data_IF_992208129886
#
_entry.id   IF_992208129886
#
_cell.length_a   1.000
_cell.length_b   1.000
_cell.length_c   1.000
_cell.angle_alpha   90.00
_cell.angle_beta   90.00
_cell.angle_gamma   90.00
#
_symmetry.space_group_name_H-M   'P 1'
#
loop_
_entity.id
_entity.type
_entity.pdbx_description
1 polymer ?
#
# COMPACT_ATOMS: atom_id res chain seq x y z
N UNK A 1 -25.77 11.03 22.54
CA UNK A 1 -23.95 10.04 22.06
C UNK A 1 -23.51 10.35 20.66
N UNK A 2 -23.29 11.68 20.26
CA UNK A 2 -23.37 12.22 18.92
C UNK A 2 -21.90 12.29 18.41
N UNK A 3 -21.07 12.18 19.16
CA UNK A 3 -19.63 12.93 20.18
C UNK A 3 -18.29 12.05 18.61
N UNK A 4 -18.86 11.17 18.10
CA UNK A 4 -17.35 10.40 17.63
C UNK A 4 -17.71 9.18 16.27
N UNK A 5 -19.35 9.49 15.76
CA UNK A 5 -19.06 8.94 14.83
C UNK A 5 -18.65 8.19 13.48
N UNK A 6 -16.96 8.88 13.81
CA UNK A 6 -16.33 8.57 12.84
C UNK A 6 -14.99 7.71 12.86
N UNK A 7 -15.62 7.14 14.59
CA UNK A 7 -14.88 5.77 15.03
C UNK A 7 -15.05 4.68 15.38
N UNK A 8 -16.50 4.97 14.80
CA UNK A 8 -17.16 3.69 14.01
C UNK A 8 -16.56 3.10 13.09
N UNK A 9 -16.62 1.57 12.89
CA UNK A 9 -15.87 0.74 11.69
C UNK A 9 -17.44 0.72 10.94
N UNK A 10 -18.33 0.32 11.30
CA UNK A 10 -19.72 0.47 10.38
C UNK A 10 -19.70 1.69 9.45
N UNK A 11 -19.48 2.91 10.24
CA UNK A 11 -19.75 4.23 9.08
C UNK A 11 -18.34 4.25 8.21
N UNK A 12 -17.03 4.00 8.76
CA UNK A 12 -15.93 4.04 8.43
C UNK A 12 -15.73 2.97 7.24
N UNK A 13 -16.63 1.91 7.00
CA UNK A 13 -16.30 0.95 6.11
C UNK A 13 -17.62 1.22 4.82
N UNK A 14 -18.73 2.20 5.47
CA UNK A 14 -19.96 2.78 4.55
C UNK A 14 -19.06 3.88 3.45
N UNK A 15 -18.07 4.52 4.36
CA UNK A 15 -18.04 6.25 3.50
C UNK A 15 -16.15 5.60 2.98
N UNK A 16 -15.59 4.77 3.37
CA UNK A 16 -14.13 4.99 3.00
C UNK A 16 -14.32 3.43 2.08
N UNK A 17 -15.18 2.35 2.28
CA UNK A 17 -15.02 1.41 1.58
C UNK A 17 -15.61 1.05 0.26
N UNK A 18 -17.56 1.17 0.52
CA UNK A 18 -18.55 1.20 -0.53
C UNK A 18 -18.46 2.18 -1.39
N UNK A 19 -18.78 3.64 -0.35
CA UNK A 19 -18.69 4.97 -0.73
C UNK A 19 -17.57 5.24 -1.56
N UNK A 20 -16.31 4.78 -1.41
CA UNK A 20 -15.04 4.97 -2.45
C UNK A 20 -14.60 6.49 -1.91
N UNK A 21 -14.65 7.25 -0.77
CA UNK A 21 -14.43 8.51 -0.34
C UNK A 21 -13.09 9.04 -0.27
N UNK A 22 -12.37 10.02 -0.19
CA UNK A 22 -11.09 10.59 0.01
C UNK A 22 -11.36 10.19 1.46
N UNK A 23 -10.24 10.44 2.43
CA UNK A 23 -9.91 10.76 3.73
C UNK A 23 -10.40 12.45 3.86
N UNK A 24 -9.89 12.91 3.03
CA UNK A 24 -10.32 14.41 2.98
C UNK A 24 -11.80 14.89 2.47
N UNK A 25 -12.15 14.04 1.69
CA UNK A 25 -13.84 14.15 1.61
C UNK A 25 -15.05 13.58 2.33
N UNK A 26 -13.82 12.67 3.84
CA UNK A 26 -15.02 12.22 4.72
C UNK A 26 -15.01 12.95 5.73
N UNK A 27 -13.42 14.23 5.75
CA UNK A 27 -13.28 14.78 6.80
C UNK A 27 -14.62 16.01 6.69
N UNK A 28 -14.95 16.54 5.22
CA UNK A 28 -15.72 17.54 4.92
C UNK A 28 -17.26 17.19 5.20
N UNK A 29 -17.17 15.67 4.86
CA UNK A 29 -18.86 15.47 5.07
C UNK A 29 -18.87 15.27 6.77
N UNK A 30 -18.15 15.39 7.86
CA UNK A 30 -18.38 15.18 8.79
C UNK A 30 -18.64 16.38 9.48
N UNK A 31 -17.72 17.55 8.84
CA UNK A 31 -17.67 19.10 9.21
C UNK A 31 -19.42 19.59 8.98
N UNK A 32 -19.40 19.37 7.74
CA UNK A 32 -20.48 19.57 6.95
C UNK A 32 -22.60 19.02 7.91
N UNK A 33 -22.46 17.23 8.02
CA UNK A 33 -23.64 17.19 8.37
C UNK A 33 -23.31 16.84 10.17
N UNK A 34 -22.37 16.59 10.75
CA UNK A 34 -22.33 16.47 12.26
C UNK A 34 -21.49 17.86 12.81
N UNK A 35 -21.05 18.66 12.01
CA UNK A 35 -20.18 19.65 12.59
C UNK A 35 -19.34 19.04 13.72
N UNK A 36 -18.40 17.69 13.23
CA UNK A 36 -17.13 17.47 13.66
C UNK A 36 -15.96 17.46 12.98
N UNK A 37 -15.20 18.65 13.15
CA UNK A 37 -13.76 18.83 13.07
C UNK A 37 -12.95 17.92 12.89
N UNK A 38 -12.15 17.01 12.21
CA UNK A 38 -11.40 16.16 12.51
C UNK A 38 -10.41 15.65 11.01
N UNK A 39 -8.70 15.79 11.55
CA UNK A 39 -8.52 15.67 10.53
C UNK A 39 -7.79 14.28 9.90
N UNK A 40 -7.55 14.84 8.14
CA UNK A 40 -7.59 13.28 7.69
C UNK A 40 -6.50 12.22 8.36
N UNK A 41 -5.39 12.82 8.65
CA UNK A 41 -4.27 11.54 10.08
C UNK A 41 -5.25 11.04 10.89
N UNK A 42 -6.08 11.74 12.06
CA UNK A 42 -7.00 11.12 12.48
C UNK A 42 -7.97 10.24 12.34
N UNK A 43 -8.23 10.16 11.02
CA UNK A 43 -9.21 9.43 10.11
C UNK A 43 -8.43 8.51 9.20
N UNK A 44 -7.34 8.34 9.18
CA UNK A 44 -6.21 7.27 8.68
C UNK A 44 -6.34 6.44 9.67
N UNK A 45 -5.61 6.71 11.00
CA UNK A 45 -4.82 5.64 11.83
C UNK A 45 -6.32 5.30 12.69
N UNK A 46 -7.86 5.45 12.66
CA UNK A 46 -9.04 4.52 12.46
C UNK A 46 -9.04 3.77 11.54
N UNK A 47 -9.08 4.16 10.43
CA UNK A 47 -8.84 3.25 8.61
C UNK A 47 -8.07 2.02 8.41
N UNK A 48 -6.64 2.25 9.61
CA UNK A 48 -5.96 1.66 9.55
C UNK A 48 -6.04 0.73 10.72
N UNK A 49 -6.56 0.66 11.93
CA UNK A 49 -6.83 0.07 13.25
C UNK A 49 -7.89 -0.68 12.49
N UNK A 50 -8.84 -0.53 11.81
CA UNK A 50 -9.77 -1.41 11.35
C UNK A 50 -9.32 -2.45 10.31
N UNK A 51 -8.34 -2.45 9.69
CA UNK A 51 -8.02 -3.11 8.25
C UNK A 51 -8.74 -2.87 7.40
N UNK A 52 -8.86 -1.47 6.99
CA UNK A 52 -9.67 -0.65 5.77
C UNK A 52 -8.81 0.02 4.70
N UNK A 53 -7.71 -0.16 4.79
CA UNK A 53 -6.72 0.30 3.95
C UNK A 53 -6.53 -1.62 2.81
N UNK A 54 -6.74 -2.41 3.10
CA UNK A 54 -6.54 -3.48 2.39
C UNK A 54 -7.69 -2.91 1.35
N UNK A 55 -8.99 -2.72 1.13
CA UNK A 55 -9.77 -2.37 0.26
C UNK A 55 -9.53 -1.50 -0.42
N UNK A 56 -8.88 -0.73 -0.66
CA UNK A 56 -8.23 0.38 -1.64
C UNK A 56 -6.81 0.42 -1.88
N UNK A 57 -6.22 -0.85 -1.71
CA UNK A 57 -4.95 -1.30 -2.17
C UNK A 57 -3.43 -0.76 -1.11
N UNK A 58 -4.02 0.38 -0.65
CA UNK A 58 -3.05 0.92 0.69
C UNK A 58 -2.91 0.09 1.66
N UNK A 59 -1.72 -0.22 2.19
CA UNK A 59 -1.43 -1.40 2.79
C UNK A 59 -1.38 -2.56 2.65
N UNK A 60 -1.57 -3.37 1.31
CA UNK A 60 -1.44 -4.58 1.19
C UNK A 60 -0.02 -4.66 1.08
N UNK A 61 0.41 -5.85 2.19
CA UNK A 61 1.98 -6.65 2.21
C UNK A 61 1.50 -7.57 0.87
N UNK A 62 1.94 -7.30 -0.02
CA UNK A 62 2.32 -7.71 -1.34
C UNK A 62 3.46 -8.59 -1.11
N UNK A 63 3.79 -8.32 -0.69
CA UNK A 63 5.66 -9.13 -0.11
C UNK A 63 5.15 -10.57 0.06
N UNK A 64 4.50 -11.32 0.80
CA UNK A 64 3.85 -11.95 1.34
C UNK A 64 2.90 -12.82 0.41
N UNK A 65 2.42 -11.81 -0.28
CA UNK A 65 1.32 -12.70 -1.52
C UNK A 65 1.89 -13.47 -2.80
N UNK A 66 3.27 -13.54 -2.53
CA UNK A 66 4.49 -14.52 -3.76
C UNK A 66 4.65 -15.81 -3.06
N UNK A 67 3.49 -16.67 -3.16
CA UNK A 67 3.89 -17.78 -2.83
C UNK A 67 4.72 -18.83 -3.60
N UNK A 68 5.88 -17.83 -4.20
CA UNK A 68 6.94 -18.14 -5.52
C UNK A 68 7.33 -19.47 -4.78
N UNK A 69 6.97 -20.63 -5.43
CA UNK A 69 7.33 -21.90 -6.02
C UNK A 69 8.24 -21.64 -5.71
N UNK A 70 9.19 -23.10 -5.00
CA UNK A 70 10.49 -23.02 -4.57
C UNK A 70 11.48 -23.18 -6.15
N UNK A 71 12.63 -22.37 -6.35
CA UNK A 71 12.56 -22.62 -7.56
C UNK A 71 13.72 -24.06 -7.57
N UNK A 72 13.60 -24.40 -8.77
CA UNK A 72 14.29 -25.51 -9.19
C UNK A 72 15.49 -25.25 -9.25
N UNK A 73 16.63 -26.56 -9.00
CA UNK A 73 18.37 -26.18 -9.06
C UNK A 73 18.51 -25.64 -10.53
N UNK A 74 18.17 -26.12 -11.46
CA UNK A 74 17.77 -25.60 -12.84
C UNK A 74 17.50 -23.81 -13.30
N UNK A 75 16.77 -23.42 -12.50
CA UNK A 75 15.98 -22.30 -12.58
C UNK A 75 17.28 -20.81 -11.42
N UNK A 76 17.60 -21.64 -10.52
CA UNK A 76 18.55 -20.99 -9.78
C UNK A 76 19.93 -20.78 -10.28
N UNK A 77 20.64 -22.10 -11.25
CA UNK A 77 21.85 -21.64 -11.78
C UNK A 77 21.52 -21.05 -13.35
N UNK A 78 20.51 -20.88 -13.74
CA UNK A 78 20.61 -20.05 -15.15
C UNK A 78 20.18 -18.63 -14.76
N UNK A 79 19.58 -18.18 -13.57
CA UNK A 79 19.82 -17.18 -12.45
C UNK A 79 20.91 -16.83 -11.95
N UNK A 80 21.54 -17.62 -11.82
CA UNK A 80 22.98 -17.18 -11.85
C UNK A 80 24.17 -16.72 -12.63
N UNK A 81 24.01 -17.63 -13.84
CA UNK A 81 24.59 -17.34 -14.74
C UNK A 81 24.38 -15.81 -15.76
N UNK A 82 22.74 -15.20 -15.30
CA UNK A 82 22.58 -14.83 -15.80
C UNK A 82 22.79 -13.36 -15.01
N UNK A 83 22.97 -13.54 -13.69
CA UNK A 83 23.44 -12.21 -12.83
C UNK A 83 25.05 -11.75 -13.25
N UNK A 84 25.92 -13.15 -13.49
CA UNK A 84 27.08 -13.00 -14.02
C UNK A 84 27.52 -12.36 -15.14
N UNK A 85 26.66 -12.76 -16.37
CA UNK A 85 26.95 -11.88 -17.50
C UNK A 85 26.38 -10.18 -17.49
N UNK A 86 25.50 -9.65 -16.74
CA UNK A 86 24.69 -8.71 -16.34
C UNK A 86 25.78 -8.27 -15.46
N UNK A 87 26.79 -8.22 -14.71
CA UNK A 87 27.67 -8.13 -13.90
C UNK A 87 29.18 -7.70 -15.04
N UNK A 88 29.26 -8.70 -15.96
CA UNK A 88 30.55 -8.22 -16.83
C UNK A 88 29.63 -7.21 -17.96
N UNK A 89 28.51 -7.34 -18.25
CA UNK A 89 28.30 -6.21 -19.17
C UNK A 89 28.36 -4.68 -18.32
N UNK A 90 27.96 -4.78 -17.29
CA UNK A 90 28.32 -3.55 -16.43
C UNK A 90 29.44 -3.07 -16.52
N UNK A 91 30.26 -3.88 -16.01
CA UNK A 91 31.77 -3.88 -16.06
C UNK A 91 32.34 -2.98 -17.50
N UNK A 92 32.29 -4.01 -18.60
CA UNK A 92 32.58 -3.32 -19.69
C UNK A 92 31.79 -2.00 -20.17
N UNK A 93 30.46 -2.04 -19.86
CA UNK A 93 30.02 -0.61 -19.94
C UNK A 93 30.51 0.56 -19.25
N UNK A 94 30.75 0.39 -18.61
CA UNK A 94 31.44 0.93 -16.69
C UNK A 94 33.21 1.36 -17.42
N UNK A 95 34.21 0.52 -18.14
CA UNK A 95 35.14 0.54 -18.31
C UNK A 95 34.73 1.67 -19.78
N UNK A 96 34.16 1.00 -20.72
CA UNK A 96 33.66 2.32 -22.04
C UNK A 96 33.33 3.55 -21.77
N UNK A 97 32.55 3.75 -20.34
CA UNK A 97 32.45 5.23 -20.19
C UNK A 97 33.37 6.50 -19.43
N UNK A 98 34.24 5.22 -19.10
CA UNK A 98 35.08 5.90 -18.35
C UNK A 98 36.37 6.18 -18.93
N UNK A 99 36.47 6.32 -19.87
CA UNK A 99 37.76 6.60 -21.43
C UNK A 99 37.57 7.51 -21.98
#
# INVERSE_FOLDING_TARGET
>A
MANEIYKDKGFLYDMYVKRRMNLTDICKHLEQAYNIKVTPQALYNWVKKYDLLKFRGKGRKLANTSMRRPQSPAQEEANRRKREQQKRVKLKKREIRGR
#
